data_IF_899955074700
#
_entry.id   IF_899955074700
#
_cell.length_a   1.000
_cell.length_b   1.000
_cell.length_c   1.000
_cell.angle_alpha   90.00
_cell.angle_beta   90.00
_cell.angle_gamma   90.00
#
_symmetry.space_group_name_H-M   'P 1'
#
loop_
_entity.id
_entity.type
_entity.pdbx_description
1 polymer ?
#
# COMPACT_ATOMS: atom_id res chain seq x y z
N UNK A 1 -19.00 -1.24 16.17
CA UNK A 1 -18.68 -0.21 15.96
C UNK A 1 -18.93 1.04 17.35
N UNK A 2 -17.06 0.84 17.82
CA UNK A 2 -17.09 1.21 19.47
C UNK A 2 -17.56 2.65 19.22
N UNK A 3 -17.49 3.48 18.68
CA UNK A 3 -17.77 4.89 18.56
C UNK A 3 -20.00 4.95 18.09
N UNK A 4 -20.52 4.05 17.97
CA UNK A 4 -21.76 4.42 17.67
C UNK A 4 -22.36 5.34 16.36
N UNK A 5 -21.10 5.02 15.47
CA UNK A 5 -21.37 5.45 14.14
C UNK A 5 -21.60 4.52 13.10
N UNK A 6 -22.52 4.65 11.97
CA UNK A 6 -22.40 4.29 10.72
C UNK A 6 -21.15 4.58 9.62
N UNK A 7 -20.12 3.62 9.59
CA UNK A 7 -19.19 3.66 8.61
C UNK A 7 -19.56 3.42 7.62
N UNK A 8 -19.42 4.32 6.30
CA UNK A 8 -19.59 3.77 4.97
C UNK A 8 -18.35 4.23 4.12
N UNK A 9 -17.67 2.64 3.74
CA UNK A 9 -16.84 2.82 2.83
C UNK A 9 -17.08 3.16 1.27
N UNK A 10 -16.23 4.20 0.64
CA UNK A 10 -16.43 4.42 -0.33
C UNK A 10 -16.15 2.68 -1.61
N UNK A 11 -16.98 2.99 -2.54
CA UNK A 11 -17.04 1.91 -3.20
C UNK A 11 -14.86 1.16 -3.88
N UNK A 12 -14.74 0.17 -4.41
CA UNK A 12 -13.82 -0.07 -5.24
C UNK A 12 -13.55 0.51 -5.87
N UNK A 13 -12.12 1.37 -6.40
CA UNK A 13 -11.71 2.35 -7.24
C UNK A 13 -12.12 1.25 -9.17
N UNK A 14 -12.88 2.25 -9.45
CA UNK A 14 -13.45 1.73 -10.99
C UNK A 14 -13.31 3.03 -11.75
N UNK A 15 -13.32 2.72 -13.28
CA UNK A 15 -13.57 3.33 -13.96
C UNK A 15 -14.06 5.14 -14.32
N UNK A 16 -15.25 5.17 -13.34
CA UNK A 16 -15.82 6.56 -12.93
C UNK A 16 -14.95 7.29 -11.85
N UNK A 17 -14.84 6.67 -10.62
CA UNK A 17 -13.78 7.35 -9.65
C UNK A 17 -12.71 7.78 -10.01
N UNK A 18 -11.93 6.56 -10.42
CA UNK A 18 -10.48 7.01 -11.47
C UNK A 18 -10.90 8.24 -12.45
N UNK A 19 -11.76 8.59 -13.53
CA UNK A 19 -12.36 9.80 -14.13
C UNK A 19 -12.30 10.39 -13.47
N UNK A 20 -12.92 10.62 -12.47
CA UNK A 20 -13.89 12.03 -11.47
C UNK A 20 -12.59 12.59 -10.94
N UNK A 21 -11.75 11.72 -10.37
CA UNK A 21 -10.51 12.02 -9.45
C UNK A 21 -9.23 12.53 -10.47
N UNK A 22 -9.10 12.32 -11.25
CA UNK A 22 -8.48 12.68 -12.54
C UNK A 22 -8.86 14.53 -12.92
N UNK A 23 -10.23 14.34 -13.16
CA UNK A 23 -10.69 15.84 -13.24
C UNK A 23 -10.76 16.65 -12.33
N UNK A 24 -10.76 16.07 -11.13
CA UNK A 24 -11.26 17.22 -10.28
C UNK A 24 -9.28 17.59 -9.70
N UNK A 25 -8.66 17.05 -10.40
CA UNK A 25 -7.26 17.16 -9.30
C UNK A 25 -6.88 18.48 -9.96
N UNK A 26 -6.37 19.77 -9.22
CA UNK A 26 -6.07 21.13 -9.94
C UNK A 26 -5.03 21.15 -10.17
N UNK A 27 -3.48 20.10 -9.15
CA UNK A 27 -2.27 19.68 -9.70
C UNK A 27 -2.28 18.50 -10.36
N UNK A 28 -0.94 17.75 -11.10
CA UNK A 28 -1.09 16.55 -11.66
C UNK A 28 0.02 16.00 -10.17
N UNK A 29 -0.48 15.44 -9.34
CA UNK A 29 0.00 14.53 -8.28
C UNK A 29 -0.01 12.72 -8.91
N UNK A 30 1.05 12.63 -7.71
CA UNK A 30 0.75 10.69 -8.36
C UNK A 30 -0.73 10.27 -8.47
N UNK A 31 -1.02 9.06 -9.14
CA UNK A 31 -2.07 8.55 -9.28
C UNK A 31 -3.18 8.36 -8.71
N UNK A 32 -2.48 7.65 -7.49
CA UNK A 32 -3.41 6.97 -6.19
C UNK A 32 -4.13 8.58 -5.49
N UNK A 33 -3.38 9.82 -5.49
CA UNK A 33 -3.37 10.97 -5.00
C UNK A 33 -4.75 11.50 -5.70
N UNK A 34 -4.73 11.59 -6.72
CA UNK A 34 -5.69 11.89 -8.23
C UNK A 34 -7.21 10.86 -8.13
N UNK A 35 -6.76 9.55 -7.65
CA UNK A 35 -8.03 9.07 -7.28
C UNK A 35 -8.78 9.22 -5.97
N UNK A 36 -7.90 9.24 -5.18
CA UNK A 36 -8.50 9.85 -3.77
C UNK A 36 -9.38 10.73 -3.51
N UNK A 37 -9.60 11.94 -4.91
CA UNK A 37 -10.47 12.96 -4.91
C UNK A 37 -11.71 12.28 -5.55
N UNK A 38 -11.81 11.23 -6.57
CA UNK A 38 -13.06 10.13 -6.54
C UNK A 38 -13.48 9.38 -5.94
N UNK A 39 -12.85 9.20 -4.68
CA UNK A 39 -13.61 8.47 -3.63
C UNK A 39 -14.16 9.48 -2.78
N UNK A 40 -13.58 10.74 -2.33
CA UNK A 40 -14.21 11.70 -1.84
C UNK A 40 -15.58 12.00 -2.43
N UNK A 41 -15.75 12.19 -3.39
CA UNK A 41 -17.00 12.38 -4.40
C UNK A 41 -17.71 11.37 -4.34
N UNK A 42 -17.30 10.23 -4.37
CA UNK A 42 -18.29 8.88 -4.44
C UNK A 42 -19.00 8.91 -3.14
N UNK A 43 -18.22 9.15 -2.13
CA UNK A 43 -18.83 9.52 -0.50
C UNK A 43 -19.77 10.33 -0.38
N UNK A 44 -19.70 12.02 -1.00
CA UNK A 44 -20.36 12.93 -0.80
C UNK A 44 -21.55 12.54 -1.74
N UNK A 45 -22.01 12.21 -3.12
CA UNK A 45 -22.99 11.31 -3.75
C UNK A 45 -23.40 9.82 -2.87
N UNK A 46 -23.12 9.38 -2.64
CA UNK A 46 -23.81 8.48 -1.49
C UNK A 46 -24.36 9.07 -0.02
N UNK A 47 -24.35 10.53 -0.21
CA UNK A 47 -25.01 11.24 0.99
C UNK A 47 -24.67 11.03 2.38
N UNK A 48 -23.37 11.00 2.97
CA UNK A 48 -22.37 10.41 4.00
C UNK A 48 -22.80 11.88 4.73
N UNK A 49 -22.66 11.64 5.88
CA UNK A 49 -22.72 13.30 6.78
C UNK A 49 -21.63 13.55 6.83
N UNK A 50 -20.62 12.89 7.18
CA UNK A 50 -19.41 13.39 7.32
C UNK A 50 -18.12 12.85 6.23
N UNK A 51 -16.97 12.87 5.97
CA UNK A 51 -15.81 12.23 5.38
C UNK A 51 -14.36 12.40 6.22
N UNK A 52 -14.34 11.32 6.59
CA UNK A 52 -13.11 10.83 7.93
C UNK A 52 -12.14 11.18 6.92
N UNK A 53 -11.13 12.03 6.66
CA UNK A 53 -10.11 11.93 6.06
C UNK A 53 -8.70 12.55 6.64
N UNK A 54 -8.03 11.54 7.50
CA UNK A 54 -7.16 11.78 8.62
C UNK A 54 -5.97 12.61 7.92
N UNK A 55 -5.11 13.54 8.54
CA UNK A 55 -4.00 14.02 8.53
C UNK A 55 -2.91 13.50 9.49
N UNK A 56 -2.74 11.72 8.48
CA UNK A 56 -1.37 11.14 9.13
C UNK A 56 0.12 11.64 8.46
N UNK A 57 0.83 12.08 9.70
CA UNK A 57 1.89 12.75 9.43
C UNK A 57 2.87 11.65 9.55
N UNK A 58 2.73 10.80 10.52
CA UNK A 58 3.89 9.74 10.69
C UNK A 58 3.46 8.40 10.77
N UNK A 59 4.12 7.54 11.22
CA UNK A 59 3.71 5.78 11.68
C UNK A 59 4.40 5.66 12.74
N UNK A 60 3.73 4.29 13.50
CA UNK A 60 4.65 4.15 14.46
C UNK A 60 6.44 4.02 14.85
N UNK A 61 7.27 4.23 15.76
CA UNK A 61 8.82 4.48 15.55
C UNK A 61 9.34 3.04 14.93
N UNK A 62 10.16 3.37 14.99
CA UNK A 62 11.32 1.84 14.65
C UNK A 62 11.57 1.37 15.39
N UNK A 63 12.28 0.44 15.73
CA UNK A 63 12.62 -0.73 16.54
C UNK A 63 14.37 0.41 16.73
N UNK A 64 14.77 1.04 16.04
CA UNK A 64 15.72 2.33 16.03
C UNK A 64 15.14 3.42 17.06
N UNK A 65 15.61 3.56 17.75
CA UNK A 65 15.11 4.74 18.24
C UNK A 65 15.58 6.10 17.53
N UNK A 66 16.31 6.35 16.34
CA UNK A 66 16.57 7.42 16.00
C UNK A 66 15.99 7.58 14.61
N UNK A 67 15.05 6.83 14.48
CA UNK A 67 14.30 6.33 13.11
C UNK A 67 13.19 7.41 13.14
N UNK A 68 12.92 8.52 12.35
CA UNK A 68 11.99 9.35 11.84
C UNK A 68 11.19 8.38 10.84
N UNK A 69 9.61 8.72 10.80
CA UNK A 69 8.58 7.08 10.30
C UNK A 69 7.80 8.10 9.49
N UNK A 70 8.41 9.17 8.77
CA UNK A 70 7.34 9.66 8.26
C UNK A 70 6.43 9.52 6.97
N UNK A 71 5.34 9.88 6.28
CA UNK A 71 4.57 9.54 5.29
C UNK A 71 5.33 10.42 3.92
N UNK A 72 5.33 10.83 3.11
CA UNK A 72 5.27 11.15 1.76
C UNK A 72 4.32 12.66 1.91
N UNK A 73 4.85 13.75 1.60
CA UNK A 73 4.01 14.97 1.53
C UNK A 73 2.65 14.95 1.11
N UNK A 74 2.47 14.45 0.38
CA UNK A 74 1.24 13.81 -0.60
C UNK A 74 -0.19 13.30 0.65
N UNK A 75 0.79 12.43 0.62
CA UNK A 75 -0.17 11.15 2.17
C UNK A 75 -0.53 12.60 3.24
N UNK A 76 0.78 13.19 4.05
CA UNK A 76 0.55 14.14 5.07
C UNK A 76 -0.45 15.73 4.40
N UNK A 77 -0.51 16.10 3.40
CA UNK A 77 -1.41 17.31 2.82
C UNK A 77 -2.63 16.83 1.90
N UNK A 78 -3.16 15.37 1.82
CA UNK A 78 -4.07 14.77 1.58
C UNK A 78 -5.86 15.93 1.68
N UNK A 79 -5.98 15.82 2.90
CA UNK A 79 -7.40 16.16 3.76
C UNK A 79 -7.23 17.71 2.93
N UNK A 80 -6.09 18.33 2.87
CA UNK A 80 -6.24 19.80 2.69
C UNK A 80 -5.95 19.54 1.57
N UNK A 81 -5.37 19.21 0.22
CA UNK A 81 -5.75 19.25 -1.11
C UNK A 81 -7.19 18.70 -1.39
N UNK A 82 -7.95 17.62 -1.09
CA UNK A 82 -8.77 17.50 -1.21
C UNK A 82 -10.45 18.71 -0.85
N UNK A 83 -9.82 19.29 0.09
CA UNK A 83 -10.93 20.16 0.27
C UNK A 83 -10.58 21.77 -0.44
N UNK A 84 -9.63 21.55 -1.09
CA UNK A 84 -9.22 22.51 -1.63
C UNK A 84 -9.61 22.41 -3.34
N UNK A 85 -10.19 21.34 -3.47
CA UNK A 85 -9.94 20.63 -4.95
C UNK A 85 -11.62 21.20 -5.51
N UNK A 86 -11.68 21.47 -7.07
CA UNK A 86 -12.70 21.30 -7.78
C UNK A 86 -14.18 21.15 -7.10
N UNK A 87 -15.51 21.11 -6.47
CA UNK A 87 -16.55 20.62 -5.79
C UNK A 87 -16.35 19.72 -4.65
N UNK A 88 -15.19 19.64 -4.14
CA UNK A 88 -14.96 19.56 -3.12
C UNK A 88 -15.11 20.37 -1.49
N UNK A 89 -14.49 21.73 -2.15
CA UNK A 89 -14.78 22.83 -1.51
C UNK A 89 -15.51 23.02 -0.56
N UNK A 90 -17.06 23.66 -1.35
CA UNK A 90 -18.30 23.68 -0.85
C UNK A 90 -18.46 22.41 -0.05
N UNK A 91 -17.88 21.53 -0.12
CA UNK A 91 -17.84 20.36 1.25
C UNK A 91 -17.21 20.36 2.28
N UNK A 92 -16.38 21.11 2.46
CA UNK A 92 -15.35 21.05 3.56
C UNK A 92 -15.83 21.04 4.99
N UNK A 93 -17.16 21.53 5.00
CA UNK A 93 -17.81 21.51 6.54
C UNK A 93 -18.09 19.82 7.19
N UNK A 94 -18.02 19.19 5.72
CA UNK A 94 -18.60 17.47 6.39
C UNK A 94 -16.86 17.02 6.71
N UNK A 95 -15.85 17.51 6.40
CA UNK A 95 -14.48 17.18 6.62
C UNK A 95 -14.36 16.31 8.12
N UNK A 96 -13.80 15.31 8.33
CA UNK A 96 -13.39 15.25 9.75
C UNK A 96 -11.64 15.24 9.75
N UNK A 97 -11.21 15.54 10.30
CA UNK A 97 -9.46 15.94 9.71
C UNK A 97 -8.53 15.76 11.20
N UNK A 98 -8.71 14.44 11.67
CA UNK A 98 -7.78 14.69 13.16
C UNK A 98 -6.30 14.41 12.83
N UNK A 99 -5.58 15.17 13.56
CA UNK A 99 -4.45 14.96 13.14
C UNK A 99 -3.69 13.92 13.80
N UNK A 100 -2.79 13.44 13.36
CA UNK A 100 -2.79 11.74 13.78
C UNK A 100 -0.83 11.73 13.69
N UNK A 101 -0.21 11.76 14.41
CA UNK A 101 1.45 11.46 15.11
C UNK A 101 1.49 10.09 15.43
N UNK A 102 2.04 8.99 14.62
CA UNK A 102 1.46 7.84 15.61
C UNK A 102 3.14 7.31 16.27
N UNK A 103 3.95 8.24 15.47
CA UNK A 103 5.23 8.34 16.64
C UNK A 103 5.64 8.54 18.11
N UNK A 104 4.34 9.36 17.58
CA UNK A 104 4.37 10.24 19.26
C UNK A 104 3.88 9.31 20.43
N UNK A 105 3.17 7.98 19.84
CA UNK A 105 2.68 7.36 20.93
C UNK A 105 1.54 7.61 20.40
N UNK A 106 0.36 6.12 21.26
CA UNK A 106 -1.28 5.96 21.65
C UNK A 106 -1.88 6.95 22.31
N UNK A 107 -1.42 7.53 23.26
CA UNK A 107 -2.00 8.72 23.97
C UNK A 107 -2.26 10.05 23.54
N UNK A 108 -0.87 10.12 22.72
CA UNK A 108 -1.19 11.13 21.24
C UNK A 108 -1.86 11.13 20.56
N UNK A 109 -2.59 10.13 19.97
CA UNK A 109 -3.24 9.37 18.94
C UNK A 109 -4.45 9.52 19.05
N UNK A 110 -4.96 8.97 20.58
CA UNK A 110 -6.40 9.25 21.17
C UNK A 110 -6.22 10.80 21.26
N UNK A 111 -5.57 11.70 21.48
CA UNK A 111 -5.92 13.43 21.60
C UNK A 111 -6.42 13.70 20.56
N UNK A 112 -5.64 13.41 19.51
CA UNK A 112 -5.79 13.74 18.06
C UNK A 112 -6.96 13.85 17.47
N UNK A 113 -7.28 12.22 17.78
CA UNK A 113 -8.84 11.22 17.30
C UNK A 113 -10.33 12.26 18.16
N UNK A 114 -10.29 12.33 19.39
CA UNK A 114 -10.55 12.95 20.31
C UNK A 114 -11.34 14.55 19.90
N UNK A 115 -10.32 15.20 19.64
CA UNK A 115 -10.21 16.80 18.84
C UNK A 115 -10.89 17.17 18.34
N UNK A 116 -11.41 15.91 17.15
CA UNK A 116 -11.97 15.76 15.75
C UNK A 116 -13.83 14.92 16.27
N UNK A 117 -13.35 13.63 17.12
CA UNK A 117 -14.63 13.07 16.96
C UNK A 117 -15.99 13.78 18.16
N UNK A 118 -14.84 14.50 19.41
CA UNK A 118 -16.17 15.03 19.98
C UNK A 118 -17.34 16.44 19.42
N UNK A 119 -17.15 16.17 17.74
CA UNK A 119 -18.15 17.03 17.08
C UNK A 119 -19.44 15.93 16.45
N UNK A 120 -18.78 14.60 17.31
CA UNK A 120 -20.06 13.90 16.76
C UNK A 120 -20.85 13.39 18.18
N UNK A 121 -20.22 14.21 18.88
CA UNK A 121 -20.60 13.75 20.51
C UNK A 121 -20.37 13.00 21.22
N UNK A 122 -18.87 11.96 20.90
CA UNK A 122 -18.62 10.54 21.54
C UNK A 122 -17.48 11.50 22.53
N UNK A 123 -17.90 10.82 23.70
CA UNK A 123 -16.86 10.87 24.75
C UNK A 123 -15.42 10.81 25.14
N UNK A 124 -14.65 11.46 25.63
CA UNK A 124 -13.78 10.85 25.58
C UNK A 124 -12.99 9.35 26.56
N UNK A 125 -13.85 9.13 27.31
CA UNK A 125 -13.73 7.29 27.59
C UNK A 125 -14.36 6.59 26.27
N UNK A 126 -15.16 6.79 25.35
CA UNK A 126 -15.41 6.16 24.35
C UNK A 126 -14.29 6.23 23.22
N UNK A 127 -13.92 7.13 23.44
CA UNK A 127 -12.58 7.69 22.12
C UNK A 127 -11.71 6.67 22.58
N UNK A 128 -11.32 7.20 23.76
CA UNK A 128 -9.50 6.22 24.11
C UNK A 128 -10.26 4.73 24.34
N UNK A 129 -11.22 4.16 24.39
CA UNK A 129 -11.50 2.63 24.34
C UNK A 129 -11.78 2.61 22.72
N UNK A 130 -11.94 3.01 22.59
CA UNK A 130 -11.73 2.53 20.74
C UNK A 130 -10.63 3.29 19.99
N UNK A 131 -9.74 3.37 20.43
CA UNK A 131 -8.42 3.59 19.88
C UNK A 131 -7.29 2.64 20.61
N UNK A 132 -7.76 1.76 22.07
CA UNK A 132 -7.16 0.87 22.72
C UNK A 132 -7.51 -0.11 21.42
N UNK A 133 -8.63 -0.19 20.89
CA UNK A 133 -9.11 -1.23 20.51
C UNK A 133 -8.70 -1.93 19.20
N UNK A 134 -8.82 -0.08 18.10
CA UNK A 134 -8.30 -0.42 17.24
C UNK A 134 -6.76 -0.84 17.16
N UNK A 135 -5.84 -0.59 18.20
CA UNK A 135 -4.45 -0.78 18.23
C UNK A 135 -4.32 -2.26 18.38
N UNK A 136 -4.92 -2.90 19.06
CA UNK A 136 -4.98 -4.33 19.28
C UNK A 136 -6.17 -5.29 17.85
N UNK A 137 -6.92 -4.35 17.08
CA UNK A 137 -7.07 -5.46 16.75
C UNK A 137 -5.82 -5.13 15.04
N UNK A 138 -5.43 -4.19 15.18
CA UNK A 138 -4.09 -3.43 14.11
C UNK A 138 -2.69 -4.96 14.37
N UNK A 139 -2.55 -5.23 15.83
CA UNK A 139 -1.72 -5.73 16.11
C UNK A 139 -2.19 -7.35 15.53
N UNK A 140 -3.43 -7.60 16.25
CA UNK A 140 -3.78 -9.13 15.76
C UNK A 140 -3.66 -9.44 13.90
N UNK A 141 -4.25 -8.49 13.74
CA UNK A 141 -4.02 -7.93 11.85
C UNK A 141 -2.67 -8.56 10.99
N UNK A 142 -1.63 -7.54 11.84
CA UNK A 142 -0.24 -7.42 11.53
C UNK A 142 0.35 -9.42 11.61
N UNK A 143 0.55 -9.51 12.86
CA UNK A 143 0.96 -10.47 13.07
C UNK A 143 0.37 -12.01 12.65
N UNK A 144 -1.23 -12.11 12.42
CA UNK A 144 -1.62 -12.92 11.24
C UNK A 144 -1.35 -12.59 9.41
N UNK A 145 -0.89 -11.45 9.27
CA UNK A 145 -0.30 -11.23 7.90
C UNK A 145 1.08 -12.14 7.98
N UNK A 146 2.39 -11.80 9.29
CA UNK A 146 3.54 -12.38 9.46
C UNK A 146 3.59 -13.34 9.55
N UNK A 147 2.35 -14.28 10.13
CA UNK A 147 2.30 -15.74 10.11
C UNK A 147 2.07 -16.19 9.25
N UNK A 148 1.21 -15.72 8.10
CA UNK A 148 1.47 -16.59 6.89
C UNK A 148 2.38 -16.14 5.91
N UNK A 149 3.12 -15.18 6.01
CA UNK A 149 3.85 -14.77 5.16
C UNK A 149 5.26 -15.90 5.58
N UNK A 150 5.23 -16.33 6.73
CA UNK A 150 6.25 -17.30 7.17
C UNK A 150 6.08 -18.33 6.49
N UNK A 151 4.84 -18.75 6.48
CA UNK A 151 3.96 -20.52 6.14
C UNK A 151 4.58 -20.11 5.10
N UNK A 152 4.17 -19.24 3.89
CA UNK A 152 4.56 -18.70 2.61
C UNK A 152 5.94 -19.00 1.98
N UNK A 153 7.02 -18.43 2.89
CA UNK A 153 8.33 -18.88 2.93
C UNK A 153 8.88 -20.19 3.07
N UNK A 154 7.95 -21.06 3.66
CA UNK A 154 9.05 -22.31 4.49
C UNK A 154 8.40 -23.14 3.47
N UNK A 155 7.20 -23.04 2.69
CA UNK A 155 6.63 -23.53 1.66
C UNK A 155 7.29 -23.74 0.69
N UNK A 156 7.91 -22.72 -0.13
CA UNK A 156 9.09 -21.99 -0.94
C UNK A 156 10.41 -22.64 -0.80
N UNK A 157 10.71 -22.65 0.25
CA UNK A 157 11.75 -23.48 0.74
C UNK A 157 12.16 -24.88 0.43
N UNK A 158 11.28 -25.50 1.52
CA UNK A 158 10.48 -27.07 1.12
C UNK A 158 10.48 -27.48 -0.34
N UNK A 159 9.83 -26.53 -0.87
CA UNK A 159 9.68 -26.89 -2.48
C UNK A 159 10.70 -26.84 -3.53
N UNK A 160 11.33 -26.18 -2.68
CA UNK A 160 12.47 -24.97 -4.09
C UNK A 160 11.53 -24.41 -5.03
N UNK A 161 10.46 -23.82 -4.60
CA UNK A 161 9.82 -22.67 -5.96
C UNK A 161 10.21 -22.08 -5.90
N UNK A 162 10.21 -21.21 -6.67
CA UNK A 162 10.30 -19.35 -6.79
C UNK A 162 9.45 -18.88 -6.32
N UNK A 163 9.71 -17.79 -5.77
CA UNK A 163 8.55 -16.44 -5.21
C UNK A 163 8.55 -15.42 -5.92
N UNK A 164 7.89 -14.87 -5.98
CA UNK A 164 7.33 -13.21 -6.85
C UNK A 164 7.33 -12.29 -5.15
N UNK A 165 8.32 -11.61 -5.02
CA UNK A 165 7.86 -10.34 -3.91
C UNK A 165 7.25 -9.18 -4.07
N UNK A 166 6.37 -8.93 -3.86
CA UNK A 166 5.62 -7.31 -4.39
C UNK A 166 6.28 -6.30 -3.42
N UNK A 167 6.83 -5.45 -4.06
CA UNK A 167 6.88 -4.20 -3.09
C UNK A 167 6.53 -2.65 -3.62
N UNK A 168 6.68 -2.30 -2.81
CA UNK A 168 5.88 -0.93 -2.96
C UNK A 168 4.69 -0.59 -2.24
N UNK A 169 4.06 1.03 -2.04
CA UNK A 169 3.15 1.16 -0.78
C UNK A 169 1.53 0.06 -0.96
N UNK A 170 1.31 0.15 0.02
CA UNK A 170 0.29 -0.92 0.10
C UNK A 170 -1.24 -0.71 -0.83
N UNK A 171 -1.33 0.51 -1.00
CA UNK A 171 -2.42 0.95 -1.76
C UNK A 171 -2.07 0.92 -3.46
N UNK A 172 -1.07 0.67 -3.76
CA UNK A 172 -0.33 -0.09 -5.28
C UNK A 172 -0.68 -1.46 -5.47
N UNK A 173 -0.52 -2.01 -4.20
CA UNK A 173 -0.01 -3.35 -4.29
C UNK A 173 -1.56 -3.63 -3.91
N UNK A 174 -2.59 -3.55 -3.23
CA UNK A 174 -3.63 -4.16 -3.11
C UNK A 174 -4.72 -3.17 -3.98
N UNK A 175 -5.05 -2.32 -4.44
CA UNK A 175 -6.08 -1.73 -5.36
C UNK A 175 -5.71 -2.43 -6.96
N UNK A 176 -6.61 -3.04 -7.28
CA UNK A 176 -6.31 -3.55 -8.24
C UNK A 176 -7.02 -2.83 -9.38
N UNK A 177 -7.38 -1.76 -9.70
CA UNK A 177 -7.76 -0.56 -10.66
C UNK A 177 -6.11 -0.19 -10.69
N UNK A 178 -5.41 0.54 -9.61
CA UNK A 178 -4.16 1.11 -9.53
C UNK A 178 -3.12 0.16 -10.12
N UNK A 179 -3.27 -1.31 -10.02
CA UNK A 179 -2.09 -2.21 -10.29
C UNK A 179 -2.37 -3.06 -11.78
N UNK A 180 -3.52 -2.17 -12.30
CA UNK A 180 -3.90 -2.98 -13.19
C UNK A 180 -4.42 -4.69 -13.23
N UNK A 181 -4.68 -5.34 -12.28
CA UNK A 181 -4.84 -6.92 -11.33
C UNK A 181 -3.44 -7.57 -11.08
N UNK A 182 -2.33 -6.67 -11.37
CA UNK A 182 -1.19 -7.54 -11.46
C UNK A 182 -0.53 -8.01 -10.88
N UNK A 183 -1.11 -8.41 -9.39
CA UNK A 183 -0.49 -9.50 -8.56
C UNK A 183 -1.41 -10.74 -8.64
N UNK A 184 -3.20 -10.54 -8.94
CA UNK A 184 -3.45 -11.87 -9.64
C UNK A 184 -3.26 -12.33 -10.48
N UNK A 185 -3.02 -11.79 -11.90
CA UNK A 185 -2.52 -12.05 -13.20
C UNK A 185 -1.40 -13.16 -13.54
N UNK A 186 -0.71 -12.22 -12.40
CA UNK A 186 0.79 -13.09 -12.26
C UNK A 186 0.58 -14.86 -11.57
N UNK A 187 -0.47 -14.26 -10.86
CA UNK A 187 -1.07 -15.92 -9.76
C UNK A 187 -1.48 -16.89 -11.19
N UNK A 188 -2.37 -15.89 -11.76
CA UNK A 188 -3.52 -16.90 -12.52
C UNK A 188 -2.95 -17.06 -13.91
N UNK A 189 -1.91 -16.15 -14.19
CA UNK A 189 -1.85 -16.78 -15.84
C UNK A 189 -0.56 -17.42 -16.03
N UNK A 190 0.31 -17.41 -14.78
CA UNK A 190 2.15 -18.17 -15.36
C UNK A 190 2.08 -18.59 -13.81
N UNK A 191 0.74 -19.02 -13.05
CA UNK A 191 0.99 -19.85 -11.83
C UNK A 191 2.17 -19.52 -10.55
N UNK A 192 2.49 -18.01 -11.12
CA UNK A 192 3.37 -17.52 -9.66
C UNK A 192 3.06 -17.67 -8.47
N UNK A 193 4.07 -17.87 -7.47
CA UNK A 193 3.69 -17.49 -6.34
C UNK A 193 3.92 -16.06 -5.34
N UNK A 194 3.36 -15.58 -5.46
CA UNK A 194 2.75 -14.38 -5.15
C UNK A 194 3.08 -13.53 -3.42
N UNK A 195 3.73 -12.94 -3.19
CA UNK A 195 3.73 -12.66 -1.93
C UNK A 195 3.71 -10.85 -1.55
N UNK A 196 2.98 -10.39 -1.07
CA UNK A 196 3.14 -8.89 -1.01
C UNK A 196 3.94 -8.74 0.38
N UNK A 197 4.69 -7.54 0.23
CA UNK A 197 5.14 -7.16 0.74
C UNK A 197 4.94 -7.10 2.59
N UNK A 198 3.92 -6.38 3.00
CA UNK A 198 3.09 -7.05 4.00
C UNK A 198 3.29 -7.83 4.88
N UNK A 199 3.23 -9.26 4.69
CA UNK A 199 3.59 -10.53 4.65
C UNK A 199 4.76 -10.44 5.20
N UNK A 200 5.53 -9.96 4.78
CA UNK A 200 7.17 -10.06 5.47
C UNK A 200 7.94 -9.63 6.11
N UNK A 201 7.64 -7.93 6.21
CA UNK A 201 8.16 -7.61 7.18
C UNK A 201 7.07 -5.79 7.51
N UNK A 202 7.56 -5.56 8.56
CA UNK A 202 6.19 -4.41 9.16
C UNK A 202 7.10 -2.77 8.87
N UNK A 203 8.33 -2.83 8.43
CA UNK A 203 9.03 -1.31 8.41
C UNK A 203 9.36 -0.61 9.27
N UNK A 204 9.12 -1.27 10.43
CA UNK A 204 9.72 -0.89 12.11
C UNK A 204 11.38 -1.28 11.95
N UNK A 205 11.98 -2.05 11.40
CA UNK A 205 13.04 -2.77 11.31
C UNK A 205 14.45 -1.64 10.26
N UNK A 206 15.24 -2.09 11.17
CA UNK A 206 16.69 -1.08 11.00
C UNK A 206 17.00 -1.18 9.17
N UNK A 207 17.09 -0.40 8.62
CA UNK A 207 17.84 0.08 7.75
C UNK A 207 19.00 1.18 7.39
N UNK A 208 19.66 1.52 8.60
CA UNK A 208 20.41 2.43 8.95
C UNK A 208 22.12 1.76 8.31
N UNK A 209 22.04 0.52 7.81
CA UNK A 209 23.47 -0.03 7.35
C UNK A 209 23.47 0.53 5.80
N UNK A 210 22.12 0.19 4.79
CA UNK A 210 21.65 0.27 4.02
C UNK A 210 21.16 1.95 3.41
N UNK A 211 20.67 2.67 4.17
CA UNK A 211 20.41 4.57 4.73
C UNK A 211 20.31 4.62 5.61
N UNK A 212 21.21 5.42 6.06
CA UNK A 212 20.94 6.18 7.65
C UNK A 212 19.86 7.28 7.65
N UNK A 213 19.88 7.62 6.16
CA UNK A 213 18.76 8.92 6.51
C UNK A 213 17.63 8.46 5.65
N UNK A 214 17.27 6.88 5.80
CA UNK A 214 15.57 6.89 5.58
C UNK A 214 14.51 7.07 6.53
N UNK A 215 13.99 8.56 6.22
CA UNK A 215 12.97 9.22 7.01
C UNK A 215 11.65 8.36 6.59
N UNK A 216 11.30 8.06 5.33
CA UNK A 216 10.57 7.43 5.08
C UNK A 216 9.83 6.28 5.23
N UNK A 217 8.71 5.83 6.21
CA UNK A 217 7.80 4.51 6.99
C UNK A 217 8.07 3.45 5.55
N UNK A 218 7.02 3.77 4.17
CA UNK A 218 7.07 3.12 2.87
C UNK A 218 8.55 2.50 2.32
N UNK A 219 9.91 3.51 2.55
CA UNK A 219 11.05 3.10 1.98
C UNK A 219 11.78 2.86 3.00
N UNK A 220 11.75 2.77 3.94
CA UNK A 220 12.09 1.77 5.25
C UNK A 220 11.41 0.16 5.17
N UNK A 221 10.57 0.15 4.89
CA UNK A 221 9.64 -0.94 4.78
C UNK A 221 10.11 -1.84 2.81
N UNK A 222 10.29 -0.76 2.18
CA UNK A 222 10.87 -1.79 1.00
C UNK A 222 11.94 -2.19 1.18
N UNK A 223 13.46 -1.23 1.63
CA UNK A 223 14.68 -1.74 2.07
C UNK A 223 14.87 -2.58 2.44
N UNK A 224 14.01 -3.14 3.67
CA UNK A 224 13.75 -4.17 4.41
C UNK A 224 13.32 -5.25 3.96
N UNK A 225 12.55 -5.41 3.39
CA UNK A 225 12.02 -7.00 2.16
C UNK A 225 13.32 -6.93 1.35
N UNK A 226 14.16 -5.92 0.30
CA UNK A 226 14.85 -6.20 -0.53
C UNK A 226 16.24 -6.76 0.27
N UNK A 227 16.72 -6.61 1.28
CA UNK A 227 17.16 -6.97 2.63
C UNK A 227 17.08 -8.39 2.65
N UNK A 228 16.00 -8.77 2.93
CA UNK A 228 15.22 -10.08 3.04
C UNK A 228 15.52 -10.79 1.55
N UNK A 229 14.90 -10.38 0.85
CA UNK A 229 15.02 -10.92 -1.09
C UNK A 229 16.63 -11.48 -1.32
N UNK A 230 17.70 -10.57 -0.97
CA UNK A 230 18.97 -10.76 -1.26
C UNK A 230 19.54 -11.78 -0.61
N UNK A 231 18.95 -12.79 0.38
CA UNK A 231 19.48 -13.42 1.16
C UNK A 231 18.95 -14.69 0.67
N UNK A 232 17.95 -15.31 -0.16
CA UNK A 232 17.04 -15.90 -0.57
C UNK A 232 17.40 -15.54 -2.01
N UNK A 233 17.71 -16.69 -2.72
CA UNK A 233 17.86 -16.60 -4.35
C UNK A 233 16.69 -16.94 -5.14
N UNK A 234 15.85 -17.93 -4.25
CA UNK A 234 14.41 -18.55 -5.05
C UNK A 234 13.14 -17.26 -4.74
N UNK A 235 13.45 -16.30 -4.53
CA UNK A 235 12.61 -15.03 -4.19
C UNK A 235 13.15 -14.01 -5.27
N UNK A 236 12.18 -13.34 -6.19
CA UNK A 236 12.19 -12.25 -7.00
C UNK A 236 11.59 -11.29 -6.46
N UNK A 237 11.96 -10.20 -7.04
CA UNK A 237 11.43 -8.74 -6.93
C UNK A 237 11.06 -8.20 -7.31
N UNK A 238 9.22 -7.50 -7.82
CA UNK A 238 8.18 -6.79 -8.31
C UNK A 238 8.19 -5.75 -7.51
N UNK A 239 9.01 -4.07 -8.05
CA UNK A 239 8.63 -2.87 -7.34
C UNK A 239 7.41 -2.19 -7.87
N UNK A 240 6.47 -2.04 -7.07
CA UNK A 240 5.04 -1.66 -8.04
C UNK A 240 5.06 0.10 -7.44
N UNK A 241 5.19 1.09 -8.44
CA UNK A 241 5.39 2.41 -7.90
C UNK A 241 4.23 2.60 -8.99
N UNK A 242 4.12 4.54 -8.83
CA UNK A 242 3.40 5.14 -9.45
C UNK A 242 4.28 6.41 -10.29
N UNK A 243 3.70 6.83 -11.71
CA UNK A 243 4.39 7.83 -12.12
C UNK A 243 3.92 8.91 -11.22
N UNK A 244 5.37 9.85 -11.38
CA UNK A 244 5.20 11.02 -10.17
C UNK A 244 5.07 10.88 -8.89
N UNK A 245 5.36 9.66 -8.77
CA UNK A 245 5.95 9.14 -7.23
C UNK A 245 7.32 9.89 -6.91
N UNK A 246 7.70 11.52 -6.32
CA UNK A 246 9.03 11.62 -5.64
C UNK A 246 9.85 10.42 -5.17
N UNK A 247 9.49 10.35 -3.46
CA UNK A 247 9.76 9.60 -2.73
C UNK A 247 10.36 8.08 -3.53
N UNK A 248 9.32 7.18 -4.40
CA UNK A 248 9.82 6.19 -4.78
C UNK A 248 10.71 6.48 -6.17
N UNK A 249 11.11 7.43 -6.79
CA UNK A 249 12.04 7.95 -7.65
C UNK A 249 13.38 7.73 -7.17
N UNK A 250 13.31 8.31 -6.18
CA UNK A 250 14.67 8.32 -4.86
C UNK A 250 14.73 7.07 -4.27
N UNK A 251 14.48 6.43 -4.08
CA UNK A 251 14.24 4.86 -3.24
C UNK A 251 14.46 3.54 -3.89
N UNK A 252 13.98 3.90 -5.42
CA UNK A 252 14.15 2.89 -6.25
C UNK A 252 15.79 2.32 -7.01
N UNK A 253 16.51 3.17 -6.46
CA UNK A 253 17.96 3.28 -6.74
C UNK A 253 18.42 1.97 -5.50
N UNK A 254 18.72 2.46 -4.15
CA UNK A 254 18.64 1.80 -3.09
C UNK A 254 17.99 0.52 -3.12
N UNK A 255 16.88 0.21 -3.46
CA UNK A 255 16.17 -0.90 -3.28
C UNK A 255 16.97 -1.97 -4.51
N UNK A 256 17.55 -1.67 -5.42
CA UNK A 256 18.15 -2.24 -7.01
C UNK A 256 19.64 -3.15 -5.78
N UNK A 257 20.23 -1.99 -5.23
CA UNK A 257 21.47 -2.43 -4.42
C UNK A 257 21.18 -3.14 -3.53
N UNK A 258 19.98 -3.26 -2.37
CA UNK A 258 19.41 -4.00 -1.23
C UNK A 258 18.79 -5.04 -1.63
N UNK A 259 18.64 -5.29 -3.13
CA UNK A 259 18.47 -6.64 -3.52
C UNK A 259 19.65 -7.71 -3.80
N UNK A 260 20.56 -6.93 -4.52
CA UNK A 260 21.80 -7.84 -4.86
C UNK A 260 21.08 -8.39 -6.15
N UNK A 261 20.27 -7.97 -7.07
CA UNK A 261 20.18 -8.63 -8.21
C UNK A 261 18.93 -7.62 -9.27
N UNK A 262 19.03 -8.05 -10.23
CA UNK A 262 17.98 -7.29 -11.24
C UNK A 262 16.14 -7.31 -10.66
N UNK A 263 15.86 -6.22 -10.22
CA UNK A 263 14.38 -6.41 -10.36
C UNK A 263 13.49 -5.09 -11.67
N UNK A 264 12.33 -6.48 -11.29
CA UNK A 264 11.16 -5.30 -12.48
C UNK A 264 10.53 -4.48 -11.38
N UNK A 265 10.91 -3.17 -11.88
CA UNK A 265 10.12 -2.22 -11.59
C UNK A 265 8.46 -1.46 -12.61
N UNK A 266 7.87 -2.06 -12.00
CA UNK A 266 6.68 -1.30 -12.68
C UNK A 266 5.97 -0.11 -12.13
N UNK A 267 5.71 0.78 -13.27
CA UNK A 267 4.92 2.22 -13.07
C UNK A 267 4.03 2.47 -13.65
N UNK A 268 2.73 3.00 -12.83
CA UNK A 268 1.50 3.16 -13.27
C UNK A 268 1.03 4.18 -13.44
N UNK A 269 -0.24 4.89 -13.92
CA UNK A 269 -0.63 5.75 -14.50
C UNK A 269 -2.31 5.66 -14.49
N UNK A 270 -2.87 6.58 -15.17
CA UNK A 270 -4.42 6.62 -15.03
C UNK A 270 -4.96 5.78 -16.35
N UNK A 271 -3.84 5.33 -17.34
CA UNK A 271 -3.88 4.87 -18.93
C UNK A 271 -4.73 3.16 -18.82
N UNK A 272 -4.61 2.62 -17.62
CA UNK A 272 -5.85 1.45 -17.38
C UNK A 272 -5.10 0.45 -18.31
N UNK A 273 -4.00 0.38 -19.35
CA UNK A 273 -3.96 -0.55 -20.16
C UNK A 273 -2.98 -1.51 -20.11
N UNK A 274 -2.98 -2.87 -19.78
CA UNK A 274 -2.20 -3.80 -18.92
C UNK A 274 -1.51 -4.49 -19.97
N UNK A 275 -0.96 -4.45 -20.99
CA UNK A 275 -0.66 -5.26 -21.77
C UNK A 275 0.58 -4.90 -21.91
N UNK A 276 1.40 -3.73 -21.97
CA UNK A 276 2.84 -3.23 -21.81
C UNK A 276 3.38 -3.77 -20.23
N UNK A 277 2.68 -3.85 -19.36
CA UNK A 277 2.97 -4.04 -18.04
C UNK A 277 3.06 -5.65 -17.88
N UNK A 278 2.19 -6.50 -18.80
CA UNK A 278 2.18 -8.40 -19.00
C UNK A 278 3.71 -8.57 -19.46
N UNK A 279 3.49 -7.67 -20.47
CA UNK A 279 4.97 -8.37 -21.89
C UNK A 279 5.73 -8.10 -20.87
N UNK A 280 6.31 -7.06 -19.55
CA UNK A 280 7.66 -6.82 -19.01
C UNK A 280 7.44 -7.98 -17.97
N UNK A 281 6.15 -8.46 -17.53
CA UNK A 281 6.33 -9.32 -16.08
C UNK A 281 6.85 -10.77 -16.97
N UNK A 282 6.13 -11.32 -17.62
CA UNK A 282 6.32 -11.93 -18.83
C UNK A 282 8.15 -12.76 -18.96
N UNK A 283 8.34 -11.70 -19.49
CA UNK A 283 10.00 -11.58 -19.84
C UNK A 283 11.08 -11.56 -18.97
N UNK A 284 10.48 -10.93 -17.63
CA UNK A 284 11.05 -10.96 -16.30
C UNK A 284 10.91 -12.49 -15.85
N UNK A 285 9.56 -13.01 -15.24
CA UNK A 285 9.60 -14.38 -15.36
C UNK A 285 10.06 -15.74 -15.99
N UNK A 286 10.44 -14.96 -17.31
CA UNK A 286 10.97 -16.05 -18.09
C UNK A 286 12.69 -16.25 -18.11
N UNK A 287 12.72 -14.77 -17.83
CA UNK A 287 14.73 -14.48 -17.00
C UNK A 287 15.02 -15.06 -15.98
N UNK A 288 13.74 -15.55 -15.00
CA UNK A 288 14.40 -16.27 -13.50
C UNK A 288 13.40 -17.76 -13.75
N UNK A 289 13.37 -18.17 -15.21
CA UNK A 289 13.15 -19.38 -14.90
C UNK A 289 12.20 -20.22 -14.89
N UNK A 290 10.91 -19.05 -14.22
CA UNK A 290 9.94 -19.33 -13.34
C UNK A 290 8.70 -19.80 -14.58
N UNK A 291 8.66 -19.12 -16.04
CA UNK A 291 7.68 -19.75 -16.95
C UNK A 291 7.47 -21.04 -17.29
N UNK A 292 9.55 -21.61 -17.49
CA UNK A 292 9.92 -23.00 -17.71
C UNK A 292 9.47 -23.97 -16.55
N UNK A 293 9.34 -23.60 -15.19
CA UNK A 293 9.21 -24.49 -14.29
C UNK A 293 7.67 -24.45 -14.18
N UNK A 294 6.88 -23.59 -14.81
CA UNK A 294 5.48 -23.61 -14.83
C UNK A 294 4.81 -24.42 -16.16
N UNK A 295 5.65 -24.28 -17.34
CA UNK A 295 5.79 -24.99 -18.44
C UNK A 295 5.96 -26.78 -18.72
N UNK A 296 6.55 -26.93 -17.66
CA UNK A 296 6.44 -28.56 -17.25
C UNK A 296 6.14 -29.26 -16.44
N UNK A 297 5.25 -28.27 -15.87
CA UNK A 297 4.22 -29.20 -15.17
C UNK A 297 2.97 -29.83 -15.20
N UNK A 298 2.75 -30.70 -14.55
CA UNK A 298 1.04 -31.66 -15.32
C UNK A 298 -0.08 -30.49 -15.17
N UNK A 299 -0.03 -29.86 -14.66
CA UNK A 299 -1.03 -28.54 -14.74
C UNK A 299 -0.73 -28.00 -16.06
N UNK A 300 0.37 -27.39 -16.57
CA UNK A 300 0.20 -26.70 -17.78
C UNK A 300 -0.32 -27.64 -18.70
N UNK A 301 -0.30 -28.70 -18.89
CA UNK A 301 -1.00 -29.86 -20.09
C UNK A 301 -2.58 -29.82 -19.81
N UNK A 302 -3.04 -29.41 -18.53
CA UNK A 302 -4.87 -29.22 -18.66
C UNK A 302 -5.03 -27.57 -19.22
N UNK A 303 -4.62 -27.27 -19.14
CA UNK A 303 -4.54 -25.56 -19.97
C UNK A 303 -4.31 -25.26 -21.16
N UNK A 304 -3.78 -26.15 -21.93
CA UNK A 304 -3.20 -26.35 -23.43
C UNK A 304 -4.43 -26.59 -24.60
N UNK A 305 -5.03 -27.71 -22.97
CA UNK A 305 -6.28 -27.76 -23.80
C UNK A 305 -7.15 -27.33 -24.39
N UNK A 306 -7.57 -26.36 -23.77
CA UNK A 306 -8.64 -25.55 -23.96
C UNK A 306 -9.12 -24.73 -24.77
N UNK A 307 -8.63 -24.76 -25.96
CA UNK A 307 -9.09 -23.46 -26.78
C UNK A 307 -10.19 -23.45 -27.20
#
# INVERSE_FOLDING_TARGET
>A
NEIGVELVLSPLTNPKIASDGIEMALAQPCYPVQIAHGHAKALIEAGVDYLLVPNILDAEASDDSEGTAHFCPWNQTLPFVLQSAPGLEEHKHMFLVPRLHFQLGREHVKEGLYATMRRLGVSRRTNDRAVDAAYAAQREFTARLLQAGRQALETLDQTGEPGIVLVGRSYNIYDRSINCDIPRKLRTRYGANVIPIDFLVTGRESVSDLHPNMYWTSGRKILSASRLISTRPNLHLIYISNFKCGPDSYIKHFTREAAGAPLLVLQFDGHGNDAGYMTRCEAYLDSKGILRCYKSGPEAQALAGVH
#
